data_IF_428976568807
#
_entry.id   IF_428976568807
#
_cell.length_a   1.000
_cell.length_b   1.000
_cell.length_c   1.000
_cell.angle_alpha   90.00
_cell.angle_beta   90.00
_cell.angle_gamma   90.00
#
_symmetry.space_group_name_H-M   'P 1'
#
loop_
_entity.id
_entity.type
_entity.pdbx_description
1 polymer ?
#
# COMPACT_ATOMS: atom_id res chain seq x y z
N UNK A 1 12.01 -0.94 4.74
CA UNK A 1 10.78 -0.71 5.20
C UNK A 1 10.15 0.25 5.65
N UNK A 2 8.94 0.60 5.02
CA UNK A 2 8.39 2.08 4.90
C UNK A 2 7.68 2.53 6.44
N UNK A 3 7.92 3.60 6.49
CA UNK A 3 6.74 4.95 7.12
C UNK A 3 5.47 4.96 6.92
N UNK A 4 4.39 4.85 6.96
CA UNK A 4 3.45 4.42 7.11
C UNK A 4 3.02 5.84 7.35
N UNK A 5 3.14 6.93 6.36
CA UNK A 5 2.57 8.57 7.59
C UNK A 5 1.93 9.08 7.04
N UNK A 6 1.08 9.89 8.47
CA UNK A 6 -0.42 10.51 8.01
C UNK A 6 0.01 11.54 7.13
N UNK A 7 -0.85 11.97 6.59
CA UNK A 7 -1.16 13.02 5.90
C UNK A 7 -0.96 14.54 6.04
N UNK A 8 -1.37 14.83 7.31
CA UNK A 8 -0.95 15.73 8.67
C UNK A 8 0.26 15.79 8.17
N UNK A 9 1.03 15.07 8.96
CA UNK A 9 2.52 14.99 9.21
C UNK A 9 3.34 14.66 8.11
N UNK A 10 2.80 14.16 7.28
CA UNK A 10 4.18 14.45 5.81
C UNK A 10 3.75 16.12 4.80
N UNK A 11 2.49 16.62 5.56
CA UNK A 11 2.54 18.08 4.66
C UNK A 11 3.39 19.44 5.67
N UNK A 12 3.83 18.77 7.08
CA UNK A 12 4.56 19.66 8.15
C UNK A 12 6.48 19.12 7.89
N UNK A 13 6.49 17.76 7.57
CA UNK A 13 7.78 17.69 7.07
C UNK A 13 8.95 19.14 6.63
N UNK A 14 9.69 19.05 7.83
CA UNK A 14 11.29 19.84 7.08
C UNK A 14 11.93 19.46 6.54
N UNK A 15 12.92 20.53 5.44
CA UNK A 15 13.61 20.29 4.44
C UNK A 15 14.60 19.12 4.88
N UNK A 16 14.70 19.24 6.04
CA UNK A 16 15.83 18.79 6.76
C UNK A 16 15.65 17.43 7.47
N UNK A 17 14.36 16.55 7.46
CA UNK A 17 13.53 15.39 8.32
C UNK A 17 14.71 14.74 7.30
N UNK A 18 15.93 14.10 6.49
CA UNK A 18 16.69 12.74 6.36
C UNK A 18 17.60 12.84 7.07
N UNK A 19 17.85 11.67 7.98
CA UNK A 19 19.26 11.00 8.61
C UNK A 19 19.60 9.81 8.14
N UNK A 20 21.03 10.36 7.58
CA UNK A 20 21.54 8.84 6.96
C UNK A 20 22.59 8.66 8.05
N UNK A 21 22.76 7.07 7.78
CA UNK A 21 23.87 6.58 8.96
C UNK A 21 24.82 6.09 8.29
N UNK A 22 25.87 6.81 8.37
CA UNK A 22 27.29 6.28 7.38
C UNK A 22 27.74 5.15 7.67
N UNK A 23 27.76 4.40 8.73
CA UNK A 23 28.63 3.09 8.85
C UNK A 23 27.94 2.16 8.74
N UNK A 24 26.65 2.20 8.61
CA UNK A 24 25.36 1.37 7.88
C UNK A 24 24.57 1.03 6.92
N UNK A 25 24.64 2.82 6.61
CA UNK A 25 23.86 2.79 4.80
C UNK A 25 22.55 3.07 5.11
N UNK A 26 21.94 2.94 6.62
CA UNK A 26 21.06 3.43 7.07
C UNK A 26 19.88 4.39 6.45
N UNK A 27 18.26 4.97 5.99
CA UNK A 27 18.32 5.89 6.29
C UNK A 27 17.07 6.33 6.90
N UNK A 28 16.76 7.28 7.53
CA UNK A 28 15.77 7.32 8.63
C UNK A 28 15.15 9.07 8.82
N UNK A 29 13.51 8.64 8.26
CA UNK A 29 12.90 10.31 8.41
C UNK A 29 12.51 10.33 10.19
N UNK A 30 13.00 11.77 10.06
CA UNK A 30 12.42 12.32 11.60
C UNK A 30 11.23 12.77 10.50
N UNK A 31 10.37 13.13 11.74
CA UNK A 31 9.32 13.96 12.01
C UNK A 31 8.28 14.04 13.17
N UNK A 32 7.33 15.01 13.62
CA UNK A 32 6.84 15.14 14.42
C UNK A 32 5.42 14.11 14.30
N UNK A 33 4.96 13.72 15.36
CA UNK A 33 3.96 12.26 15.11
C UNK A 33 2.85 12.77 15.82
N UNK A 34 1.94 12.81 15.01
CA UNK A 34 0.51 13.64 15.88
C UNK A 34 0.09 12.80 16.56
N UNK A 35 -0.76 13.43 17.42
CA UNK A 35 -1.83 12.40 18.03
C UNK A 35 -0.66 10.52 18.94
N UNK A 36 0.02 11.48 19.13
CA UNK A 36 1.06 10.42 19.71
C UNK A 36 1.14 11.77 20.82
N UNK A 37 1.35 12.24 21.36
CA UNK A 37 1.58 13.89 22.39
C UNK A 37 0.30 13.06 23.93
N UNK A 38 0.79 13.62 25.19
CA UNK A 38 0.10 13.39 26.43
C UNK A 38 0.23 15.37 26.19
N UNK A 39 -1.42 15.61 26.84
CA UNK A 39 -0.91 17.28 26.74
C UNK A 39 -0.72 18.21 25.41
N UNK A 40 -0.91 17.53 24.12
CA UNK A 40 -1.17 19.10 23.46
C UNK A 40 0.34 18.76 22.63
N UNK A 41 1.08 18.34 23.11
CA UNK A 41 3.08 18.35 22.36
C UNK A 41 2.69 16.77 21.80
N UNK A 42 3.44 16.76 20.31
CA UNK A 42 3.48 15.61 20.30
C UNK A 42 4.76 15.84 19.80
N UNK A 43 5.13 13.89 20.09
CA UNK A 43 6.63 13.52 20.17
C UNK A 43 7.40 13.63 18.59
N UNK A 44 8.80 14.32 18.62
CA UNK A 44 9.80 14.17 17.42
C UNK A 44 9.94 12.24 17.13
N UNK A 45 9.49 11.97 15.96
CA UNK A 45 10.25 10.53 15.95
C UNK A 45 11.15 10.17 14.75
N UNK A 46 11.97 9.48 14.65
CA UNK A 46 12.93 8.91 13.59
C UNK A 46 12.43 7.70 13.81
N UNK A 47 12.08 7.08 11.76
CA UNK A 47 12.11 5.99 11.49
C UNK A 47 12.32 5.80 10.18
N UNK A 48 12.89 4.40 10.01
CA UNK A 48 14.15 4.05 9.09
C UNK A 48 12.66 4.04 7.81
N UNK A 49 13.34 4.08 6.67
CA UNK A 49 12.87 4.23 5.20
C UNK A 49 13.92 3.69 4.16
N UNK A 50 13.13 3.34 3.18
CA UNK A 50 14.02 2.71 2.33
C UNK A 50 15.04 3.32 1.02
N UNK A 51 16.19 3.16 1.21
CA UNK A 51 16.93 4.31 0.31
C UNK A 51 16.69 4.84 -0.88
N UNK A 52 15.53 4.22 -1.69
CA UNK A 52 14.62 4.96 -2.86
C UNK A 52 13.71 5.75 -1.98
N UNK A 53 13.35 5.56 -1.09
CA UNK A 53 12.46 6.81 -0.45
C UNK A 53 13.43 8.04 0.34
N UNK A 54 14.66 7.40 0.65
CA UNK A 54 15.59 9.19 0.75
C UNK A 54 15.82 9.30 -0.18
N UNK A 55 16.63 8.90 -1.41
CA UNK A 55 16.89 9.43 -2.67
C UNK A 55 15.75 10.55 -3.32
N UNK A 56 14.17 9.66 -2.82
CA UNK A 56 13.08 10.76 -3.61
C UNK A 56 13.11 12.21 -2.46
N UNK A 57 13.31 12.17 -1.37
CA UNK A 57 13.64 13.26 -0.31
C UNK A 57 14.48 14.06 -0.67
N UNK A 58 16.00 13.83 -0.86
CA UNK A 58 16.66 14.39 -1.18
C UNK A 58 16.61 15.59 -2.77
N UNK A 59 15.96 14.75 -3.15
CA UNK A 59 15.73 15.17 -4.54
C UNK A 59 14.81 16.61 -4.39
N UNK A 60 13.83 16.18 -3.45
CA UNK A 60 12.74 17.28 -2.94
C UNK A 60 13.49 18.17 -2.16
N UNK A 61 14.64 17.67 -1.40
CA UNK A 61 15.55 18.91 -0.82
C UNK A 61 16.43 19.53 -1.93
N UNK A 62 16.91 19.36 -2.59
CA UNK A 62 17.05 19.62 -3.64
C UNK A 62 16.92 20.68 -4.56
N UNK A 63 15.62 20.64 -4.78
CA UNK A 63 14.27 21.34 -5.46
C UNK A 63 14.08 22.38 -4.59
N UNK A 64 13.69 22.44 -3.38
CA UNK A 64 13.36 23.19 -1.88
C UNK A 64 14.46 24.40 -2.12
N UNK A 65 15.49 24.05 -1.82
CA UNK A 65 16.84 24.86 -2.08
C UNK A 65 16.71 25.97 -2.97
N UNK A 66 16.83 25.44 -4.39
CA UNK A 66 17.00 25.88 -5.65
C UNK A 66 15.80 26.98 -5.79
N UNK A 67 14.14 26.54 -5.43
CA UNK A 67 13.00 27.42 -5.09
C UNK A 67 13.23 28.66 -4.42
N UNK A 68 13.76 27.96 -3.18
CA UNK A 68 13.64 29.22 -2.27
C UNK A 68 14.71 30.40 -2.44
N UNK A 69 16.12 30.06 -3.24
CA UNK A 69 16.90 30.86 -3.29
C UNK A 69 16.24 31.80 -4.77
N UNK A 70 15.55 31.14 -5.89
CA UNK A 70 15.32 32.01 -7.06
C UNK A 70 14.44 32.62 -6.92
N UNK A 71 13.44 32.32 -5.64
CA UNK A 71 12.19 33.08 -4.87
C UNK A 71 12.66 34.26 -3.96
N UNK A 72 13.74 34.00 -3.96
CA UNK A 72 14.38 34.82 -2.67
C UNK A 72 13.16 34.85 -1.13
N UNK A 73 12.64 33.69 -1.02
CA UNK A 73 11.56 33.40 0.33
C UNK A 73 12.67 33.37 1.72
N UNK A 74 12.50 34.57 2.54
CA UNK A 74 13.37 34.00 3.66
C UNK A 74 11.92 32.84 4.53
N UNK A 75 11.20 33.21 4.18
CA UNK A 75 9.83 32.60 5.23
C UNK A 75 9.88 31.18 5.75
N UNK A 76 9.29 30.85 6.58
CA UNK A 76 9.61 29.39 7.80
C UNK A 76 9.21 28.39 6.81
N UNK A 77 8.07 28.61 6.09
CA UNK A 77 7.36 27.95 5.00
C UNK A 77 8.81 27.03 3.87
N UNK A 78 10.00 28.17 3.30
CA UNK A 78 10.66 27.95 2.37
C UNK A 78 11.41 26.39 3.56
N UNK A 79 11.78 26.37 4.40
CA UNK A 79 12.38 25.24 4.54
C UNK A 79 11.42 23.92 5.23
N UNK A 80 10.05 24.16 4.28
CA UNK A 80 9.38 22.53 4.63
C UNK A 80 9.71 21.68 3.01
N UNK A 81 10.00 20.46 3.43
CA UNK A 81 10.52 19.42 2.55
C UNK A 81 9.36 19.56 0.83
N UNK A 82 7.78 19.85 1.27
CA UNK A 82 7.04 19.65 0.01
C UNK A 82 6.89 21.16 -0.22
N UNK A 83 7.99 22.36 -0.40
CA UNK A 83 7.98 23.72 -1.45
C UNK A 83 7.95 23.54 -2.27
N UNK A 84 6.36 23.67 -3.07
CA UNK A 84 6.22 23.64 -3.81
C UNK A 84 5.66 24.91 -4.62
N UNK A 85 5.64 25.09 -5.74
CA UNK A 85 5.06 25.84 -6.69
C UNK A 85 3.91 26.56 -6.80
N UNK A 86 3.36 27.88 -6.71
CA UNK A 86 2.19 28.09 -7.55
C UNK A 86 1.97 27.76 -8.65
N UNK A 87 0.93 27.78 -9.17
CA UNK A 87 0.17 27.70 -10.43
C UNK A 87 1.15 28.86 -11.31
N UNK A 88 1.58 28.34 -12.62
CA UNK A 88 2.49 29.22 -13.11
C UNK A 88 3.47 29.53 -12.70
N UNK A 89 4.15 28.13 -11.88
CA UNK A 89 5.48 29.00 -11.21
C UNK A 89 5.77 30.38 -10.54
N UNK A 90 4.55 30.44 -9.36
CA UNK A 90 4.22 31.36 -8.46
C UNK A 90 5.00 31.09 -7.11
N UNK A 91 5.68 32.49 -6.41
CA UNK A 91 5.74 31.90 -5.02
C UNK A 91 4.85 31.08 -4.10
N UNK A 92 5.68 30.14 -3.39
CA UNK A 92 4.40 29.28 -2.87
C UNK A 92 3.63 29.73 -1.36
N UNK A 93 2.40 29.31 -1.45
CA UNK A 93 1.64 30.16 -0.41
C UNK A 93 1.87 29.45 0.88
N UNK A 94 1.65 30.05 2.26
CA UNK A 94 2.69 29.32 3.48
C UNK A 94 1.61 28.46 3.75
N UNK A 95 0.51 28.32 3.38
CA UNK A 95 -0.58 26.87 4.37
C UNK A 95 -1.40 26.24 3.06
N UNK A 96 -0.66 25.27 2.32
CA UNK A 96 -1.79 24.89 1.65
C UNK A 96 -0.39 23.14 1.59
N UNK A 97 0.32 22.75 1.94
CA UNK A 97 0.70 21.23 1.92
C UNK A 97 0.30 20.53 1.32
N UNK A 98 -0.88 20.14 1.72
CA UNK A 98 -1.33 18.68 2.00
C UNK A 98 -2.59 18.37 0.68
N UNK A 99 -2.93 19.91 0.17
CA UNK A 99 -3.90 19.47 -0.85
C UNK A 99 -2.85 19.79 -1.92
N UNK A 100 -2.04 19.76 -2.05
CA UNK A 100 -0.67 19.89 -3.56
C UNK A 100 0.04 19.00 -3.10
N UNK A 101 0.23 17.92 -2.28
CA UNK A 101 0.47 16.84 -2.08
C UNK A 101 -0.76 15.90 -3.04
N UNK A 102 -1.98 15.40 -2.34
CA UNK A 102 -3.01 15.54 -2.97
C UNK A 102 -2.90 15.50 -4.75
N UNK A 103 -3.16 17.02 -5.22
CA UNK A 103 -2.87 17.47 -6.28
C UNK A 103 -1.55 16.55 -6.86
N UNK A 104 -0.55 16.85 -6.53
CA UNK A 104 0.50 15.76 -7.28
C UNK A 104 -0.07 14.24 -7.61
N UNK A 105 -0.49 13.89 -6.56
CA UNK A 105 -0.87 12.28 -6.40
C UNK A 105 -1.66 12.38 -7.66
N UNK A 106 -3.00 13.08 -7.74
CA UNK A 106 -3.94 13.61 -8.93
C UNK A 106 -3.02 13.49 -10.09
N UNK A 107 -2.05 14.21 -10.41
CA UNK A 107 -1.76 14.42 -11.76
C UNK A 107 -0.70 13.11 -11.77
N UNK A 108 -0.07 12.22 -10.82
CA UNK A 108 0.66 10.64 -11.27
C UNK A 108 -0.20 10.74 -12.04
N UNK A 109 -1.54 9.65 -10.75
CA UNK A 109 -2.55 8.83 -11.77
C UNK A 109 -2.87 9.40 -12.93
N UNK A 110 -3.33 10.78 -13.41
CA UNK A 110 -3.56 11.01 -14.57
C UNK A 110 -2.59 10.52 -15.96
N UNK A 111 -1.52 10.94 -15.05
CA UNK A 111 0.13 10.24 -16.17
C UNK A 111 -0.06 9.22 -16.15
N UNK A 112 0.04 7.79 -15.26
CA UNK A 112 -0.36 6.62 -15.47
C UNK A 112 -1.28 6.06 -16.03
N UNK A 113 -2.60 6.94 -16.50
CA UNK A 113 -4.23 6.50 -16.81
C UNK A 113 -4.74 5.58 -15.53
N UNK A 114 -4.81 5.78 -14.64
CA UNK A 114 -5.15 4.16 -13.63
C UNK A 114 -6.65 4.41 -13.80
N UNK A 115 -7.04 3.56 -13.70
CA UNK A 115 -8.74 3.13 -14.05
C UNK A 115 -9.50 3.83 -13.73
N UNK A 116 -11.13 4.11 -14.61
CA UNK A 116 -12.29 4.51 -14.71
C UNK A 116 -13.09 3.82 -14.25
N UNK A 117 -14.37 4.28 -12.93
CA UNK A 117 -15.02 3.65 -12.86
C UNK A 117 -16.45 3.83 -14.11
N UNK A 118 -17.27 2.84 -13.35
CA UNK A 118 -18.44 2.49 -14.30
C UNK A 118 -19.06 4.36 -14.67
N UNK A 119 -18.82 5.24 -14.14
CA UNK A 119 -19.63 6.68 -14.17
C UNK A 119 -18.13 7.38 -14.96
N UNK A 120 -17.65 6.93 -15.24
CA UNK A 120 -16.44 7.66 -16.07
C UNK A 120 -15.24 8.72 -15.18
N UNK A 121 -15.43 8.40 -13.78
CA UNK A 121 -14.33 9.30 -12.89
C UNK A 121 -12.99 8.46 -12.55
N UNK A 122 -12.27 9.11 -12.65
CA UNK A 122 -10.99 8.50 -12.15
C UNK A 122 -10.41 8.07 -10.96
N UNK A 123 -10.00 7.18 -10.60
CA UNK A 123 -9.45 6.51 -9.33
C UNK A 123 -8.52 7.41 -8.95
N UNK A 124 -8.42 8.25 -7.56
CA UNK A 124 -6.87 8.56 -7.35
C UNK A 124 -6.88 8.52 -6.08
N UNK A 125 -5.33 7.77 -5.80
CA UNK A 125 -4.45 7.33 -4.74
C UNK A 125 -4.57 8.58 -3.35
N UNK A 126 -5.23 8.12 -2.13
CA UNK A 126 -4.91 9.62 -1.27
C UNK A 126 -3.79 8.47 -0.46
N UNK A 127 -3.01 9.55 0.33
CA UNK A 127 -2.00 9.43 1.43
C UNK A 127 -2.79 8.07 2.27
N UNK A 128 -4.12 8.60 2.87
CA UNK A 128 -4.90 7.96 3.75
C UNK A 128 -4.81 6.51 3.38
N UNK A 129 -5.23 6.04 1.74
CA UNK A 129 -5.02 4.87 1.44
C UNK A 129 -3.79 3.93 1.34
N UNK A 130 -2.87 4.86 0.69
CA UNK A 130 -1.61 4.15 0.87
C UNK A 130 -1.52 3.86 2.17
N UNK A 131 -1.64 4.56 3.30
CA UNK A 131 -1.45 3.87 4.46
C UNK A 131 -2.13 2.15 4.97
N UNK A 132 -3.64 3.02 4.88
CA UNK A 132 -4.24 1.74 4.86
C UNK A 132 -3.62 0.06 4.29
N UNK A 133 -3.04 0.66 3.35
CA UNK A 133 -2.86 -0.44 2.42
C UNK A 133 -1.57 -0.95 2.92
N UNK A 134 -0.41 -0.30 3.23
CA UNK A 134 0.76 -0.66 3.81
C UNK A 134 0.75 -1.26 4.95
N UNK A 135 -0.21 -0.84 5.96
CA UNK A 135 -0.76 -1.76 7.08
C UNK A 135 -1.06 -3.28 7.22
N UNK A 136 -2.54 -3.17 6.01
CA UNK A 136 -2.96 -4.41 5.75
C UNK A 136 -1.42 -5.28 5.01
N UNK A 137 -1.02 -5.10 4.14
CA UNK A 137 -0.57 -5.54 3.47
C UNK A 137 0.79 -6.59 4.63
N UNK A 138 1.29 -5.74 5.15
CA UNK A 138 2.50 -5.80 5.78
C UNK A 138 1.78 -6.65 7.45
N UNK A 139 0.82 -5.84 7.55
CA UNK A 139 -0.02 -7.38 8.80
C UNK A 139 0.26 -8.90 8.07
N UNK A 140 -0.99 -9.13 6.99
CA UNK A 140 -0.71 -9.82 5.97
C UNK A 140 0.60 -11.05 5.90
N UNK A 141 1.80 -10.45 5.81
CA UNK A 141 2.77 -10.95 5.48
C UNK A 141 3.20 -11.63 6.69
N UNK A 142 3.16 -10.62 7.75
CA UNK A 142 3.72 -11.55 9.05
C UNK A 142 2.98 -11.70 10.24
N UNK A 143 1.80 -11.50 9.88
CA UNK A 143 0.48 -12.19 10.79
C UNK A 143 0.15 -11.66 12.05
N UNK A 144 0.27 -12.20 13.18
CA UNK A 144 0.21 -11.22 14.33
C UNK A 144 1.41 -10.73 15.19
N UNK A 145 2.55 -11.19 14.91
CA UNK A 145 3.51 -11.25 15.07
C UNK A 145 4.02 -9.47 14.64
N UNK A 146 3.85 -9.18 13.51
CA UNK A 146 4.18 -7.67 12.84
C UNK A 146 3.27 -7.07 14.02
N UNK A 147 2.12 -6.85 14.81
CA UNK A 147 0.75 -6.26 15.37
C UNK A 147 2.70 -5.08 16.30
N UNK A 148 3.43 -5.50 16.73
CA UNK A 148 4.32 -4.44 17.69
C UNK A 148 4.78 -3.71 16.19
N UNK A 149 5.41 -4.17 15.87
CA UNK A 149 6.39 -3.68 14.59
C UNK A 149 5.57 -2.48 13.80
N UNK A 150 4.32 -3.17 13.25
CA UNK A 150 3.45 -2.01 12.91
C UNK A 150 3.13 -0.64 13.61
N UNK A 151 3.21 -0.92 15.47
CA UNK A 151 3.23 0.00 15.67
C UNK A 151 4.08 0.88 16.33
N UNK A 152 5.30 0.28 15.96
CA UNK A 152 6.12 1.54 16.07
C UNK A 152 6.50 1.51 14.84
N UNK A 153 6.55 1.23 14.02
CA UNK A 153 6.87 1.88 12.63
C UNK A 153 5.38 3.02 12.32
N UNK A 154 4.48 2.84 12.54
CA UNK A 154 2.96 3.84 12.47
C UNK A 154 3.13 4.66 13.57
N UNK A 155 3.93 5.14 14.46
CA UNK A 155 3.71 5.65 15.40
C UNK A 155 2.89 5.91 16.22
N UNK A 156 2.34 4.72 16.45
CA UNK A 156 0.52 4.69 17.12
C UNK A 156 1.11 4.35 18.78
N UNK A 157 0.58 5.07 19.60
CA UNK A 157 0.97 5.34 21.38
C UNK A 157 0.19 4.30 21.66
N UNK A 158 -1.22 3.99 21.26
CA UNK A 158 -2.04 3.12 22.20
C UNK A 158 -2.27 2.04 20.57
N UNK A 159 -1.91 0.51 21.39
CA UNK A 159 -2.27 -0.61 20.59
C UNK A 159 -3.74 -0.99 20.30
N UNK A 160 -5.17 -0.90 20.20
CA UNK A 160 -5.52 -0.54 20.07
C UNK A 160 -6.28 0.14 18.54
N UNK A 161 -5.34 1.12 18.40
CA UNK A 161 -5.50 1.60 17.07
C UNK A 161 -5.19 1.00 16.05
N UNK A 162 -4.08 -0.23 16.12
CA UNK A 162 -3.45 -0.99 14.86
C UNK A 162 -4.64 -1.93 14.70
N UNK A 163 -4.93 -2.96 16.05
CA UNK A 163 -6.69 -3.54 16.19
C UNK A 163 -7.49 -3.15 15.03
N UNK A 164 -7.87 -1.44 15.01
CA UNK A 164 -8.98 -0.84 14.12
C UNK A 164 -8.03 -1.04 12.78
N UNK A 165 -6.61 -1.17 12.37
CA UNK A 165 -6.40 -1.78 10.68
C UNK A 165 -6.31 -2.69 10.90
N UNK A 166 -6.41 -3.75 11.81
CA UNK A 166 -5.86 -4.96 11.37
C UNK A 166 -6.83 -6.32 11.78
N UNK A 167 -7.87 -5.49 12.66
CA UNK A 167 -9.03 -6.30 13.17
C UNK A 167 -9.82 -6.47 11.66
N UNK A 168 -9.40 -7.80 11.13
CA UNK A 168 -10.17 -8.36 10.04
C UNK A 168 -11.77 -8.52 10.52
N UNK A 169 -12.56 -7.12 10.52
CA UNK A 169 -14.08 -7.61 10.05
C UNK A 169 -13.57 -7.99 8.31
N UNK A 170 -14.10 -9.04 8.36
CA UNK A 170 -14.86 -10.35 6.95
C UNK A 170 -15.80 -9.14 6.55
N UNK A 171 -16.35 -8.17 7.02
CA UNK A 171 -17.56 -7.22 6.72
C UNK A 171 -16.31 -5.62 5.81
N UNK A 172 -15.23 -6.16 5.88
CA UNK A 172 -14.41 -4.51 5.19
C UNK A 172 -14.20 -5.05 4.02
N UNK A 173 -15.37 -4.46 3.08
CA UNK A 173 -15.81 -4.77 1.67
C UNK A 173 -14.38 -4.30 0.67
N UNK A 174 -13.66 -3.77 1.58
CA UNK A 174 -11.92 -3.05 0.63
C UNK A 174 -11.00 -4.33 0.47
N UNK A 175 -11.16 -4.97 1.73
CA UNK A 175 -10.11 -6.50 1.97
C UNK A 175 -10.73 -7.65 1.20
N UNK A 176 -11.69 -7.70 1.38
CA UNK A 176 -12.55 -8.87 0.67
C UNK A 176 -12.52 -8.67 -1.07
N UNK A 177 -12.56 -7.30 -1.22
CA UNK A 177 -12.07 -6.96 -3.04
C UNK A 177 -11.30 -6.94 -3.23
N UNK A 178 -9.76 -6.72 -2.87
CA UNK A 178 -8.62 -7.06 -3.12
C UNK A 178 -8.57 -8.53 -2.88
N UNK A 179 -9.09 -9.18 -2.26
CA UNK A 179 -8.78 -10.49 -2.10
C UNK A 179 -9.09 -11.22 -3.57
N UNK A 180 -10.50 -10.91 -3.85
CA UNK A 180 -11.36 -11.26 -5.22
C UNK A 180 -10.66 -10.96 -6.34
N UNK A 181 -9.77 -9.49 -6.36
CA UNK A 181 -9.22 -9.26 -7.10
C UNK A 181 -7.76 -9.97 -7.14
N UNK A 182 -7.37 -10.50 -6.61
CA UNK A 182 -5.71 -11.42 -6.08
C UNK A 182 -6.12 -12.53 -7.22
N UNK A 183 -7.45 -13.73 -6.59
CA UNK A 183 -7.62 -14.54 -7.07
C UNK A 183 -8.46 -14.54 -8.24
N UNK A 184 -8.60 -13.68 -8.75
CA UNK A 184 -9.12 -13.34 -10.27
C UNK A 184 -7.85 -13.53 -11.06
N UNK A 185 -7.11 -12.89 -10.66
CA UNK A 185 -5.64 -12.25 -11.30
C UNK A 185 -4.73 -14.24 -11.44
N UNK A 186 -4.63 -14.74 -10.09
CA UNK A 186 -4.54 -15.90 -10.21
C UNK A 186 -4.99 -17.35 -11.66
N UNK A 187 -6.35 -17.08 -11.29
CA UNK A 187 -7.42 -17.73 -12.09
C UNK A 187 -7.37 -17.45 -13.69
N UNK A 188 -6.90 -16.55 -13.85
CA UNK A 188 -6.39 -15.90 -15.35
C UNK A 188 -5.35 -16.61 -15.52
N UNK A 189 -4.35 -16.57 -14.39
CA UNK A 189 -3.00 -17.36 -14.85
C UNK A 189 -2.83 -18.35 -14.68
N UNK A 190 -3.72 -19.12 -14.36
CA UNK A 190 -4.11 -20.51 -14.74
C UNK A 190 -4.51 -21.09 -16.18
N UNK A 191 -5.81 -20.15 -16.39
CA UNK A 191 -6.30 -20.46 -17.92
C UNK A 191 -5.23 -20.59 -19.00
N UNK A 192 -4.38 -19.20 -18.69
CA UNK A 192 -3.28 -18.67 -19.71
C UNK A 192 -2.20 -19.58 -19.65
N UNK A 193 -2.46 -21.10 -18.67
CA UNK A 193 -1.07 -22.03 -18.55
C UNK A 193 0.00 -20.95 -18.04
N UNK A 194 0.10 -20.13 -17.66
CA UNK A 194 1.22 -19.52 -16.83
C UNK A 194 1.27 -20.02 -15.63
N UNK A 195 0.54 -20.17 -15.04
CA UNK A 195 0.55 -20.98 -13.51
C UNK A 195 0.15 -22.80 -14.01
N UNK A 196 0.92 -23.47 -13.17
CA UNK A 196 0.18 -25.26 -13.37
C UNK A 196 -0.76 -25.80 -12.51
N UNK A 197 -1.05 -26.62 -13.13
CA UNK A 197 -2.01 -27.30 -11.91
C UNK A 197 -1.61 -28.12 -10.90
N UNK A 198 -0.54 -28.68 -11.34
CA UNK A 198 0.28 -29.73 -10.42
C UNK A 198 0.86 -28.26 -9.12
N UNK A 199 0.38 -28.76 -7.96
CA UNK A 199 0.59 -27.76 -6.63
C UNK A 199 -0.43 -27.19 -6.43
N UNK A 200 -1.23 -26.85 -7.17
CA UNK A 200 -2.73 -25.53 -6.99
C UNK A 200 -4.10 -26.48 -6.83
N UNK A 201 -4.23 -27.41 -6.46
CA UNK A 201 -5.41 -28.20 -6.00
C UNK A 201 -6.48 -27.39 -5.66
N UNK A 202 -6.33 -26.48 -4.79
CA UNK A 202 -7.27 -25.60 -4.55
C UNK A 202 -7.71 -24.52 -4.99
N UNK A 203 -6.72 -24.08 -6.23
CA UNK A 203 -7.22 -22.98 -7.05
C UNK A 203 -7.83 -23.82 -8.32
N UNK A 204 -7.49 -24.81 -8.74
CA UNK A 204 -8.24 -25.44 -9.51
C UNK A 204 -9.57 -26.04 -9.47
N UNK A 205 -9.79 -25.89 -8.05
CA UNK A 205 -11.10 -26.41 -7.39
C UNK A 205 -11.71 -25.60 -7.58
N UNK A 206 -11.19 -23.92 -7.22
CA UNK A 206 -12.21 -22.97 -7.79
C UNK A 206 -12.54 -22.82 -8.84
N UNK A 207 -11.17 -22.81 -9.42
CA UNK A 207 -11.43 -22.75 -11.29
C UNK A 207 -12.84 -23.33 -11.43
N UNK A 208 -12.51 -24.37 -10.98
CA UNK A 208 -13.73 -25.94 -11.78
C UNK A 208 -15.48 -25.25 -11.43
N UNK A 209 -14.89 -25.27 -9.95
CA UNK A 209 -16.30 -24.28 -9.53
C UNK A 209 -17.06 -23.37 -10.33
N UNK A 210 -16.32 -22.54 -10.35
CA UNK A 210 -16.66 -21.18 -10.86
C UNK A 210 -17.19 -20.89 -12.31
N UNK A 211 -16.13 -21.95 -13.02
CA UNK A 211 -16.65 -22.12 -14.55
C UNK A 211 -18.35 -23.10 -14.31
N UNK A 212 -18.63 -23.78 -13.48
CA UNK A 212 -19.63 -24.91 -12.97
C UNK A 212 -20.69 -23.91 -12.41
N UNK A 213 -20.46 -22.58 -11.32
CA UNK A 213 -21.55 -21.72 -11.17
C UNK A 213 -22.03 -20.62 -12.20
N UNK A 214 -21.16 -20.20 -13.30
CA UNK A 214 -21.58 -19.63 -14.05
C UNK A 214 -21.92 -20.36 -15.42
N UNK A 215 -21.94 -21.61 -16.00
CA UNK A 215 -21.89 -22.33 -17.10
C UNK A 215 -21.12 -21.51 -18.50
N UNK A 216 -20.05 -21.49 -18.00
CA UNK A 216 -18.77 -20.48 -18.54
C UNK A 216 -17.58 -21.61 -19.19
N UNK A 217 -17.08 -21.71 -19.72
CA UNK A 217 -15.93 -21.64 -20.70
C UNK A 217 -14.57 -21.55 -20.25
N UNK A 218 -14.99 -20.21 -19.93
CA UNK A 218 -13.65 -19.06 -19.52
C UNK A 218 -13.71 -18.46 -18.41
N UNK A 219 -13.14 -18.61 -17.47
CA UNK A 219 -13.66 -16.94 -16.77
C UNK A 219 -13.56 -15.55 -17.76
N UNK A 220 -12.97 -15.77 -18.06
CA UNK A 220 -12.96 -14.57 -18.88
C UNK A 220 -14.05 -13.82 -19.74
N UNK A 221 -14.84 -14.99 -19.99
CA UNK A 221 -16.48 -14.65 -20.83
C UNK A 221 -17.13 -14.20 -19.51
N UNK A 222 -17.02 -14.65 -18.07
CA UNK A 222 -17.73 -13.97 -17.46
C UNK A 222 -17.92 -12.38 -17.10
N UNK A 223 -18.52 -11.59 -16.71
CA UNK A 223 -18.97 -10.10 -16.41
C UNK A 223 -17.67 -9.93 -15.07
N UNK A 224 -16.95 -9.53 -15.36
CA UNK A 224 -15.39 -8.87 -14.32
C UNK A 224 -16.42 -8.41 -12.74
N UNK A 225 -17.53 -7.65 -13.09
CA UNK A 225 -18.37 -7.20 -11.73
C UNK A 225 -19.72 -8.61 -10.90
N UNK A 226 -19.77 -9.53 -11.92
CA UNK A 226 -20.90 -10.74 -11.33
C UNK A 226 -19.54 -11.85 -10.51
N UNK A 227 -18.21 -11.66 -11.65
CA UNK A 227 -17.11 -12.71 -11.11
C UNK A 227 -16.71 -11.95 -9.60
N UNK A 228 -16.70 -10.62 -9.28
CA UNK A 228 -16.13 -10.40 -8.28
C UNK A 228 -17.08 -10.79 -7.01
N UNK A 229 -18.40 -10.60 -7.33
CA UNK A 229 -19.50 -11.13 -6.04
C UNK A 229 -19.91 -12.33 -5.84
N UNK A 230 -19.26 -13.11 -7.10
CA UNK A 230 -19.23 -14.04 -6.81
C UNK A 230 -18.15 -14.72 -5.55
N UNK A 231 -16.70 -14.26 -5.99
CA UNK A 231 -15.68 -14.70 -4.79
C UNK A 231 -16.10 -14.09 -3.42
N UNK A 232 -16.46 -12.72 -3.66
CA UNK A 232 -16.97 -11.95 -2.17
C UNK A 232 -17.95 -13.30 -1.75
N UNK A 233 -18.87 -14.10 -2.20
CA UNK A 233 -19.80 -14.88 -1.29
C UNK A 233 -18.81 -16.21 -1.58
N UNK A 234 -17.88 -16.64 -1.92
CA UNK A 234 -17.12 -17.67 -1.82
C UNK A 234 -16.33 -17.26 -0.53
N UNK A 235 -15.47 -16.41 -0.24
CA UNK A 235 -14.88 -15.88 1.05
C UNK A 235 -15.60 -16.03 2.57
N UNK A 236 -16.64 -16.05 2.08
CA UNK A 236 -17.59 -16.54 3.70
C UNK A 236 -17.93 -18.11 3.79
N UNK A 237 -17.60 -18.41 2.89
CA UNK A 237 -17.83 -20.01 3.23
C UNK A 237 -16.75 -20.39 3.93
N UNK A 238 -17.46 -21.36 4.92
CA UNK A 238 -16.25 -22.16 5.96
C UNK A 238 -15.74 -23.21 5.30
N UNK A 239 -15.82 -23.79 3.73
CA UNK A 239 -15.17 -24.83 3.32
C UNK A 239 -13.93 -23.76 2.24
N UNK A 240 -13.69 -22.37 2.26
CA UNK A 240 -12.81 -21.84 1.20
C UNK A 240 -11.78 -21.45 3.09
N UNK A 241 -10.94 -21.50 2.46
CA UNK A 241 -9.68 -20.32 3.51
C UNK A 241 -8.45 -19.83 2.23
N UNK A 242 -8.12 -19.00 2.73
CA UNK A 242 -6.45 -18.37 1.70
C UNK A 242 -5.88 -17.88 2.99
N UNK A 243 -4.20 -18.62 2.18
CA UNK A 243 -3.46 -18.22 3.04
C UNK A 243 -2.64 -17.22 2.17
N UNK A 244 -1.58 -16.55 2.43
CA UNK A 244 -0.59 -16.03 2.04
C UNK A 244 0.91 -16.77 2.31
N UNK A 245 1.42 -16.65 1.56
CA UNK A 245 3.07 -17.31 1.61
C UNK A 245 4.05 -16.25 0.72
N UNK A 246 5.53 -16.46 1.21
CA UNK A 246 6.63 -16.09 0.63
C UNK A 246 7.47 -16.19 -0.26
N UNK A 247 7.37 -15.47 -1.60
CA UNK A 247 8.32 -16.05 -2.80
C UNK A 247 9.37 -15.64 -2.87
N UNK A 248 10.63 -16.46 -3.18
CA UNK A 248 11.72 -15.67 -3.86
C UNK A 248 11.40 -15.32 -5.02
N UNK A 249 11.77 -14.40 -5.81
CA UNK A 249 12.37 -14.04 -7.35
C UNK A 249 13.31 -14.07 -7.18
N UNK A 250 14.16 -15.17 -8.22
CA UNK A 250 15.07 -15.83 -9.00
C UNK A 250 15.65 -14.76 -10.08
N UNK A 251 14.68 -13.90 -10.65
CA UNK A 251 14.83 -13.07 -11.25
C UNK A 251 16.00 -11.16 -11.29
N UNK A 252 15.84 -11.47 -10.16
CA UNK A 252 17.03 -10.35 -9.38
C UNK A 252 18.17 -11.38 -8.98
N UNK A 253 19.38 -10.18 -9.19
CA UNK A 253 20.54 -10.48 -8.32
C UNK A 253 20.46 -10.38 -6.82
N UNK A 254 19.74 -9.41 -6.56
CA UNK A 254 19.88 -9.44 -4.99
C UNK A 254 18.39 -10.84 -4.28
N UNK A 255 18.23 -10.78 -3.28
CA UNK A 255 17.54 -11.20 -2.66
C UNK A 255 15.88 -10.62 -2.24
N UNK A 256 15.33 -10.80 -3.46
CA UNK A 256 14.07 -9.95 -3.61
C UNK A 256 13.00 -11.20 -3.31
N UNK A 257 11.87 -10.67 -2.36
CA UNK A 257 10.35 -11.41 -2.06
C UNK A 257 9.05 -11.07 -2.25
N UNK A 258 8.36 -12.05 -2.62
CA UNK A 258 7.15 -10.86 -3.08
C UNK A 258 6.18 -11.90 -2.33
N UNK A 259 4.96 -11.75 -2.57
CA UNK A 259 3.91 -11.92 -1.90
C UNK A 259 3.29 -12.79 -2.54
N UNK A 260 2.90 -14.33 -2.38
CA UNK A 260 2.10 -15.17 -2.87
C UNK A 260 1.16 -15.58 -2.18
N UNK A 261 -0.47 -16.78 -2.71
CA UNK A 261 -1.33 -16.75 -1.75
C UNK A 261 -1.51 -18.55 -2.05
N UNK A 262 -2.05 -19.01 -1.18
CA UNK A 262 -2.46 -20.56 -1.44
C UNK A 262 -3.98 -21.00 -1.16
N UNK A 263 -4.51 -21.14 -1.82
CA UNK A 263 -5.97 -21.38 -1.48
C UNK A 263 -6.22 -22.80 -1.06
N UNK A 264 -7.30 -23.22 0.03
CA UNK A 264 -7.90 -24.15 0.48
C UNK A 264 -9.48 -24.24 -0.07
N UNK A 265 -9.96 -25.41 -0.69
CA UNK A 265 -11.38 -25.29 -0.73
C UNK A 265 -12.12 -26.77 -1.08
N UNK A 266 -12.76 -26.88 0.43
CA UNK A 266 -12.95 -28.06 0.87
C UNK A 266 -12.24 -29.01 1.29
N UNK A 267 -11.55 -30.25 0.94
CA UNK A 267 -10.63 -31.15 1.44
C UNK A 267 -9.10 -31.07 0.35
N UNK A 268 -9.18 -29.82 -0.83
CA UNK A 268 -8.54 -29.55 -1.86
C UNK A 268 -7.72 -28.46 -1.78
N UNK A 269 -6.46 -28.71 -1.50
CA UNK A 269 -5.69 -27.05 -1.00
C UNK A 269 -4.43 -27.38 -1.61
N UNK A 270 -4.14 -25.86 -1.86
CA UNK A 270 -2.79 -25.89 -2.61
C UNK A 270 -1.25 -26.49 -1.74
N UNK A 271 -0.28 -26.95 -2.58
CA UNK A 271 0.95 -27.24 -1.70
C UNK A 271 1.42 -26.26 -0.78
N UNK A 272 1.17 -24.60 -1.44
CA UNK A 272 1.88 -24.32 -0.27
C UNK A 272 1.24 -23.43 0.84
N UNK A 273 0.01 -24.31 0.55
CA UNK A 273 -1.07 -23.75 1.73
C UNK A 273 -0.87 -24.29 3.16
N UNK A 274 0.26 -25.03 3.39
CA UNK A 274 0.54 -25.53 4.78
C UNK A 274 2.16 -24.98 5.04
N UNK A 275 2.59 -24.21 4.28
CA UNK A 275 3.84 -23.68 4.13
C UNK A 275 3.47 -22.02 5.39
#
# INVERSE_FOLDING_TARGET
MLKPIRNKEISHLDRACLWLDNPGGGAFLEHEAGKAGQIGINPDIIRPIPSLTARAIQLLQVLGVGLSKIYNDERPHAEKLFYIPGRGFKLPPPKCNMWKVNLCLNSFCEIINTPIDKKGRRWYIRVHEMRKFFLLITHRHYGDGSKELLRYLAGHADRRNIDDYTAYDISDAEAIRYESECIDDKLIALELGVLTKEGNDGLVALHAEALKHFDATSISTISKSEFMKYLDKVGYRSDFDMKTYSIRLENYDAEVYAIDFAIKLGERKDEKYDK
#
